data_IF_856491610549
#
_entry.id   IF_856491610549
#
_cell.length_a   1.000
_cell.length_b   1.000
_cell.length_c   1.000
_cell.angle_alpha   90.00
_cell.angle_beta   90.00
_cell.angle_gamma   90.00
#
_symmetry.space_group_name_H-M   'P 1'
#
loop_
_entity.id
_entity.type
_entity.pdbx_description
1 polymer ?
#
# COMPACT_ATOMS: atom_id res chain seq x y z
N UNK A 1 0.30 -11.95 16.36
CA UNK A 1 -0.61 -11.55 16.69
C UNK A 1 -1.06 -11.28 15.72
N UNK A 2 -0.97 -9.90 15.34
CA UNK A 2 -1.45 -8.78 13.71
C UNK A 2 -1.53 -9.73 12.91
N UNK A 3 -0.35 -10.25 12.03
CA UNK A 3 0.36 -11.05 10.74
C UNK A 3 -0.88 -12.11 10.52
N UNK A 4 -1.57 -12.80 11.55
CA UNK A 4 -2.21 -13.82 11.52
C UNK A 4 -3.65 -13.32 11.08
N UNK A 5 -3.87 -12.07 11.60
CA UNK A 5 -5.34 -11.67 11.02
C UNK A 5 -5.47 -10.92 9.46
N UNK A 6 -4.21 -10.48 8.79
CA UNK A 6 -4.10 -10.40 7.61
C UNK A 6 -3.87 -11.46 6.72
N UNK A 7 -4.88 -12.55 6.78
CA UNK A 7 -4.73 -13.95 5.88
C UNK A 7 -5.68 -13.37 4.45
N UNK A 8 -5.58 -13.47 3.34
CA UNK A 8 -6.13 -13.12 2.71
C UNK A 8 -7.61 -13.89 2.92
N UNK A 9 -9.19 -13.61 2.68
CA UNK A 9 -10.06 -14.51 2.27
C UNK A 9 -10.22 -15.27 1.07
N UNK A 10 -10.79 -16.19 0.21
CA UNK A 10 -10.80 -16.84 -1.43
C UNK A 10 -11.41 -15.44 -2.33
N UNK A 11 -12.34 -14.99 -1.92
CA UNK A 11 -12.16 -13.60 -2.90
C UNK A 11 -11.10 -12.83 -3.41
N UNK A 12 -10.53 -12.19 -2.21
CA UNK A 12 -9.15 -11.69 -1.81
C UNK A 12 -7.98 -12.12 -2.48
N UNK A 13 -7.84 -13.28 -2.09
CA UNK A 13 -6.71 -14.38 -2.73
C UNK A 13 -7.41 -14.33 -4.42
N UNK A 14 -8.40 -14.87 -4.79
CA UNK A 14 -8.88 -14.60 -5.97
C UNK A 14 -8.52 -13.67 -6.98
N UNK A 15 -8.88 -12.46 -6.35
CA UNK A 15 -8.45 -10.72 -7.12
C UNK A 15 -6.82 -10.76 -7.03
N UNK A 16 -6.21 -10.98 -5.98
CA UNK A 16 -4.73 -10.73 -5.64
C UNK A 16 -4.24 -11.40 -7.09
N UNK A 17 -4.55 -13.36 -7.33
CA UNK A 17 -4.08 -13.87 -7.98
C UNK A 17 -4.69 -13.93 -9.64
N UNK A 18 -5.67 -12.68 -9.96
CA UNK A 18 -6.23 -12.53 -10.79
C UNK A 18 -4.97 -11.33 -11.42
N UNK A 19 -4.18 -11.05 -10.78
CA UNK A 19 -3.09 -9.68 -11.75
C UNK A 19 -2.06 -10.25 -12.21
N UNK A 20 -1.82 -9.51 -13.78
CA UNK A 20 -1.38 -9.72 -14.53
C UNK A 20 0.14 -9.29 -15.15
N UNK A 21 -0.22 -7.78 -14.91
CA UNK A 21 1.19 -6.82 -14.85
C UNK A 21 1.92 -7.20 -13.67
N UNK A 22 3.35 -6.95 -13.82
CA UNK A 22 4.59 -7.02 -13.09
C UNK A 22 4.47 -5.22 -12.61
N UNK A 23 4.27 -5.83 -11.03
CA UNK A 23 4.13 -4.49 -10.31
C UNK A 23 5.79 -4.17 -9.59
N UNK A 24 6.37 -2.88 -9.77
CA UNK A 24 7.43 -2.65 -8.83
C UNK A 24 7.31 -2.11 -7.63
N UNK A 25 6.85 -2.96 -6.49
CA UNK A 25 6.84 -2.00 -5.44
C UNK A 25 7.99 -1.76 -4.18
N UNK A 26 8.14 -0.68 -3.69
CA UNK A 26 9.05 0.17 -3.12
C UNK A 26 8.74 0.99 -1.93
N UNK A 27 8.90 -0.16 -0.64
CA UNK A 27 8.43 0.88 0.61
C UNK A 27 9.54 1.32 1.29
N UNK A 28 9.31 2.14 1.33
CA UNK A 28 10.58 2.88 2.41
C UNK A 28 9.78 3.03 4.13
N UNK A 29 10.61 2.38 4.85
CA UNK A 29 10.46 2.16 6.45
C UNK A 29 10.80 2.41 7.41
N UNK A 30 10.31 2.29 8.83
CA UNK A 30 11.39 2.65 9.87
C UNK A 30 11.12 1.93 10.94
N UNK A 31 11.66 1.17 11.74
CA UNK A 31 11.35 -0.33 12.86
C UNK A 31 10.79 0.56 13.86
N UNK A 32 10.66 2.01 13.86
CA UNK A 32 9.61 2.45 14.95
C UNK A 32 8.16 2.62 15.02
N UNK A 33 7.83 2.34 13.48
CA UNK A 33 7.12 3.05 12.90
C UNK A 33 5.79 1.92 12.41
N UNK A 34 4.29 1.80 13.76
CA UNK A 34 3.66 0.47 13.74
C UNK A 34 3.37 0.72 12.64
N UNK A 35 2.35 1.75 11.73
CA UNK A 35 2.19 1.98 10.42
C UNK A 35 2.62 0.81 9.37
N UNK A 36 4.62 0.77 9.54
CA UNK A 36 5.52 0.28 8.64
C UNK A 36 5.54 -1.28 8.76
N UNK A 37 5.06 -1.69 10.36
CA UNK A 37 4.90 -2.78 10.29
C UNK A 37 3.54 -3.04 9.62
N UNK A 38 2.37 -2.73 9.77
CA UNK A 38 1.14 -3.12 9.73
C UNK A 38 1.05 -3.36 8.09
N UNK A 39 1.41 -2.05 7.44
CA UNK A 39 1.23 -1.87 6.02
C UNK A 39 1.76 -2.77 5.17
N UNK A 40 3.16 -3.01 5.55
CA UNK A 40 4.28 -3.73 5.33
C UNK A 40 3.69 -5.59 4.96
N UNK A 41 3.22 -6.09 6.32
CA UNK A 41 2.83 -7.28 6.01
C UNK A 41 1.51 -7.36 5.54
N UNK A 42 0.39 -6.59 5.46
CA UNK A 42 -0.48 -6.41 4.54
C UNK A 42 0.21 -6.58 3.01
N UNK A 43 0.90 -5.55 2.54
CA UNK A 43 1.28 -6.11 1.16
C UNK A 43 2.36 -7.11 1.00
N UNK A 44 3.27 -7.65 2.02
CA UNK A 44 4.07 -9.20 1.97
C UNK A 44 2.90 -10.25 1.74
N UNK A 45 1.26 -10.22 2.37
CA UNK A 45 0.63 -11.23 2.48
C UNK A 45 0.39 -11.26 0.61
N UNK A 46 0.19 -9.89 0.14
CA UNK A 46 0.23 -9.55 -0.93
C UNK A 46 0.86 -10.38 -2.28
N UNK A 47 1.98 -9.84 -1.71
CA UNK A 47 2.98 -10.48 -2.33
C UNK A 47 3.18 -11.74 -2.38
N UNK A 48 3.24 -12.85 -1.47
CA UNK A 48 3.47 -13.99 -1.31
C UNK A 48 2.28 -14.22 -2.05
N UNK A 49 1.18 -13.66 -2.50
CA UNK A 49 -0.28 -14.80 -3.21
C UNK A 49 -0.32 -13.97 -4.80
N UNK A 50 0.90 -13.35 -4.86
CA UNK A 50 1.11 -13.04 -6.31
C UNK A 50 2.68 -12.55 -7.17
N UNK A 51 3.42 -13.94 -7.96
CA UNK A 51 4.33 -13.47 -8.03
C UNK A 51 4.94 -12.11 -9.50
N UNK A 52 3.81 -11.39 -10.08
CA UNK A 52 3.82 -10.31 -10.56
C UNK A 52 4.46 -8.63 -9.80
N UNK A 53 3.83 -9.17 -7.98
CA UNK A 53 4.31 -7.87 -7.11
C UNK A 53 5.63 -8.26 -6.38
N UNK A 54 6.89 -7.28 -7.30
CA UNK A 54 8.35 -7.20 -6.86
C UNK A 54 8.20 -6.38 -5.77
N UNK A 55 7.61 -6.66 -4.48
CA UNK A 55 7.93 -6.08 -3.07
C UNK A 55 9.44 -5.93 -2.52
N UNK A 56 9.58 -4.75 -2.05
CA UNK A 56 11.20 -4.72 -1.35
C UNK A 56 10.49 -3.37 -0.61
N UNK A 57 11.51 -3.52 0.51
CA UNK A 57 11.48 -2.83 1.68
C UNK A 57 12.99 -1.95 1.53
N UNK A 58 13.17 -0.73 2.31
CA UNK A 58 14.10 0.37 2.55
C UNK A 58 14.20 0.68 3.55
N UNK A 59 15.14 0.80 4.52
CA UNK A 59 15.71 2.03 5.72
C UNK A 59 15.56 3.27 5.20
N UNK A 60 14.61 3.94 5.60
CA UNK A 60 14.76 5.34 5.35
C UNK A 60 15.72 6.41 5.84
N UNK A 61 17.22 5.85 6.83
CA UNK A 61 18.14 6.26 6.65
C UNK A 61 18.91 5.91 6.23
N UNK A 62 18.66 4.32 5.22
CA UNK A 62 19.81 4.56 4.39
C UNK A 62 20.06 4.82 2.98
N UNK A 63 19.21 5.66 2.45
CA UNK A 63 18.19 6.48 1.57
C UNK A 63 18.09 7.88 1.18
N UNK A 64 18.69 8.66 2.39
CA UNK A 64 18.08 9.76 2.81
C UNK A 64 17.61 10.55 1.69
N UNK A 65 18.18 10.64 0.27
CA UNK A 65 18.13 11.15 -1.09
C UNK A 65 16.46 10.82 -1.36
N UNK A 66 15.96 9.52 -1.19
CA UNK A 66 14.52 9.49 -1.47
C UNK A 66 13.97 9.74 -0.63
N UNK A 67 14.35 10.28 0.46
CA UNK A 67 13.27 10.51 1.68
C UNK A 67 12.97 12.58 0.97
N UNK A 68 14.28 12.90 0.68
CA UNK A 68 13.77 14.43 -0.34
C UNK A 68 13.18 14.85 -0.99
N UNK A 69 13.00 13.50 -1.99
CA UNK A 69 12.18 13.51 -2.88
C UNK A 69 10.89 13.15 -2.67
N UNK A 70 10.09 12.29 -1.56
CA UNK A 70 8.95 12.27 -1.45
C UNK A 70 8.40 12.80 0.22
N UNK A 71 8.07 14.04 0.31
CA UNK A 71 7.80 14.52 1.77
C UNK A 71 6.32 13.94 1.42
N UNK A 72 5.94 13.69 2.62
CA UNK A 72 4.00 13.67 2.92
C UNK A 72 4.14 15.21 3.53
N UNK A 73 3.03 16.01 3.07
CA UNK A 73 2.93 17.41 3.87
C UNK A 73 4.27 18.10 4.58
N UNK A 74 5.33 18.32 3.84
CA UNK A 74 6.44 18.54 4.28
C UNK A 74 7.03 17.75 5.20
N UNK A 75 6.90 16.60 5.37
CA UNK A 75 7.55 15.48 6.30
C UNK A 75 7.83 14.39 5.89
N UNK A 76 8.90 14.30 6.66
CA UNK A 76 10.08 13.07 6.36
C UNK A 76 9.30 11.55 6.56
N UNK A 77 7.79 11.35 6.46
CA UNK A 77 6.97 10.14 7.20
C UNK A 77 7.67 8.99 6.63
N UNK A 78 7.26 7.95 7.32
CA UNK A 78 7.09 5.93 6.86
C UNK A 78 5.60 6.19 7.18
N UNK A 79 5.15 4.81 6.73
CA UNK A 79 5.82 4.15 4.97
C UNK A 79 5.57 5.11 4.12
N UNK A 80 6.47 5.16 3.25
CA UNK A 80 6.12 5.85 1.81
C UNK A 80 6.35 4.43 0.95
N UNK A 81 5.49 4.09 0.30
CA UNK A 81 5.11 3.17 -0.67
C UNK A 81 5.25 3.56 -2.21
N UNK A 82 6.13 3.41 -3.03
CA UNK A 82 6.11 3.72 -4.50
C UNK A 82 5.79 2.82 -5.31
N UNK A 83 4.71 2.83 -6.13
CA UNK A 83 3.95 1.66 -6.55
C UNK A 83 4.71 2.13 -8.40
N UNK A 84 5.60 1.42 -9.28
CA UNK A 84 5.72 1.98 -10.35
C UNK A 84 5.95 0.36 -11.38
N UNK A 85 5.54 0.84 -12.88
CA UNK A 85 5.08 -0.23 -13.61
C UNK A 85 6.65 -1.23 -14.03
N UNK A 86 6.30 -2.21 -15.05
CA UNK A 86 7.31 -3.40 -14.98
C UNK A 86 8.61 -2.37 -15.49
N UNK A 87 8.74 -1.27 -16.09
CA UNK A 87 9.69 -0.63 -16.57
C UNK A 87 9.85 0.44 -15.44
N UNK A 88 9.72 0.56 -14.26
CA UNK A 88 9.69 1.88 -13.53
C UNK A 88 9.75 3.07 -13.68
N UNK A 89 8.16 3.66 -14.21
CA UNK A 89 7.66 4.09 -14.30
C UNK A 89 6.33 4.50 -13.37
N UNK A 90 6.47 5.58 -12.61
CA UNK A 90 5.99 6.18 -11.42
C UNK A 90 3.90 5.66 -11.87
N UNK A 91 3.67 5.10 -10.75
CA UNK A 91 2.13 4.61 -10.93
C UNK A 91 0.80 5.49 -9.56
N UNK A 92 2.03 5.10 -8.81
CA UNK A 92 1.56 5.70 -7.52
C UNK A 92 2.13 6.01 -6.35
N UNK A 93 1.84 6.50 -5.52
CA UNK A 93 2.27 6.93 -3.71
C UNK A 93 1.21 6.76 -2.64
N UNK A 94 1.64 5.42 -2.05
CA UNK A 94 0.84 5.19 -0.71
C UNK A 94 1.37 5.75 0.59
N UNK A 95 1.00 5.80 1.74
CA UNK A 95 1.31 5.55 2.94
C UNK A 95 1.25 7.16 3.44
N UNK A 96 2.42 7.22 4.63
CA UNK A 96 2.06 7.60 6.00
C UNK A 96 0.86 6.87 7.16
N UNK A 97 -0.20 6.70 6.47
CA UNK A 97 -1.07 6.44 6.91
C UNK A 97 -2.31 5.35 5.98
N UNK A 98 -2.93 4.82 6.33
CA UNK A 98 -4.37 4.36 6.03
C UNK A 98 -5.38 5.57 6.40
N UNK A 99 -6.67 5.69 5.27
CA UNK A 99 -7.48 6.77 5.65
C UNK A 99 -8.17 5.81 6.96
N UNK A 100 -8.11 4.50 7.18
CA UNK A 100 -8.93 4.21 8.58
C UNK A 100 -8.56 4.94 9.64
N UNK A 101 -7.12 4.60 9.79
CA UNK A 101 -6.07 5.33 10.80
C UNK A 101 -6.25 6.29 11.11
N UNK A 102 -6.06 7.45 9.94
CA UNK A 102 -6.41 8.62 10.16
C UNK A 102 -7.85 8.62 10.96
N UNK A 103 -8.78 8.30 10.85
CA UNK A 103 -10.12 8.57 11.00
C UNK A 103 -10.40 7.78 12.74
N UNK A 104 -9.56 7.03 12.40
CA UNK A 104 -9.45 6.34 14.17
C UNK A 104 -8.23 7.62 14.97
N UNK A 105 -7.92 8.36 14.56
CA UNK A 105 -6.95 8.95 15.26
C UNK A 105 -8.02 10.54 15.11
N UNK A 106 -8.82 10.81 14.30
CA UNK A 106 -8.90 12.02 14.33
C UNK A 106 -9.89 12.02 15.80
N UNK A 107 -10.92 10.33 15.48
CA UNK A 107 -12.04 10.84 16.83
C UNK A 107 -11.51 10.87 17.89
N UNK A 108 -10.46 10.20 17.87
CA UNK A 108 -9.66 10.33 19.71
C UNK A 108 -8.93 12.15 19.65
N UNK A 109 -8.76 12.44 18.79
CA UNK A 109 -7.63 13.27 18.71
C UNK A 109 -8.45 14.92 19.08
N UNK A 110 -9.61 14.77 18.16
CA UNK A 110 -10.62 16.14 17.39
C UNK A 110 -11.88 15.65 17.91
N UNK A 111 -12.83 14.22 18.15
CA UNK A 111 -13.93 14.06 18.60
C UNK A 111 -14.59 13.21 17.62
N UNK A 112 -15.48 12.43 17.89
CA UNK A 112 -16.21 11.74 17.20
C UNK A 112 -17.16 12.03 15.87
N UNK A 113 -17.62 13.20 16.11
CA UNK A 113 -18.07 13.78 15.01
C UNK A 113 -16.84 14.76 13.87
N UNK A 114 -15.77 14.42 14.10
CA UNK A 114 -15.01 14.95 12.97
C UNK A 114 -14.49 13.95 11.69
N UNK A 115 -15.56 12.33 12.34
CA UNK A 115 -15.61 12.05 11.08
C UNK A 115 -16.88 10.91 10.87
N UNK A 116 -17.50 11.36 9.22
CA UNK A 116 -18.79 10.44 9.07
C UNK A 116 -18.93 9.47 9.04
N UNK A 117 -17.85 8.80 8.40
CA UNK A 117 -17.89 7.15 8.18
C UNK A 117 -17.80 6.48 9.93
N UNK A 118 -18.52 5.11 9.96
CA UNK A 118 -18.97 4.53 10.97
C UNK A 118 -17.14 3.86 10.99
N UNK A 119 -16.45 3.70 12.33
CA UNK A 119 -15.40 2.62 12.58
C UNK A 119 -15.47 1.13 11.98
N UNK A 120 -14.56 0.80 11.58
CA UNK A 120 -14.48 -0.35 10.71
C UNK A 120 -14.63 -1.55 12.20
N UNK A 121 -15.16 -2.89 11.84
CA UNK A 121 -15.29 -3.68 12.75
C UNK A 121 -13.80 -4.02 13.13
N UNK A 122 -12.97 -4.87 12.33
CA UNK A 122 -11.90 -5.02 12.44
C UNK A 122 -10.76 -3.67 11.86
N UNK A 123 -10.22 -2.99 12.67
CA UNK A 123 -9.17 -2.32 12.20
C UNK A 123 -8.23 -2.64 11.77
N UNK A 124 -7.75 -4.28 11.85
CA UNK A 124 -6.87 -4.45 11.25
C UNK A 124 -6.98 -5.35 9.94
N UNK A 125 -8.21 -5.66 9.70
CA UNK A 125 -8.61 -6.01 8.02
C UNK A 125 -8.94 -4.85 7.58
N UNK A 126 -9.26 -3.97 8.02
CA UNK A 126 -9.82 -2.36 7.17
C UNK A 126 -8.54 -1.67 6.59
N UNK A 127 -7.06 -1.97 7.37
CA UNK A 127 -5.98 -1.64 7.24
C UNK A 127 -5.72 -2.42 5.32
N UNK A 128 -5.81 -4.00 5.71
CA UNK A 128 -5.68 -4.65 4.40
C UNK A 128 -6.45 -4.60 3.43
N UNK A 129 -8.10 -4.49 3.72
CA UNK A 129 -8.50 -4.28 2.51
C UNK A 129 -8.06 -2.49 2.19
N UNK A 130 -7.75 -1.77 2.40
CA UNK A 130 -7.47 -0.52 1.66
C UNK A 130 -5.90 -0.67 0.85
N UNK A 131 -5.23 -1.33 1.26
CA UNK A 131 -3.87 -2.00 1.28
C UNK A 131 -4.50 -2.66 -0.12
N UNK A 132 -5.36 -3.74 -0.34
CA UNK A 132 -5.59 -4.54 -1.73
C UNK A 132 -5.90 -3.77 -2.29
N UNK A 133 -6.82 -2.55 -1.99
CA UNK A 133 -7.89 -1.61 -2.85
C UNK A 133 -6.60 -0.89 -4.05
N UNK A 134 -5.84 -0.26 -3.01
CA UNK A 134 -4.23 0.36 -3.92
C UNK A 134 -3.78 -0.93 -5.01
N UNK A 135 -3.26 -2.18 -4.40
CA UNK A 135 -2.77 -2.82 -5.37
C UNK A 135 -3.50 -3.50 -6.78
N UNK A 136 -4.88 -3.01 -6.29
CA UNK A 136 -5.82 -3.11 -7.30
C UNK A 136 -6.11 -2.18 -8.50
N UNK A 137 -6.03 -1.11 -8.18
CA UNK A 137 -5.61 0.56 -8.60
C UNK A 137 -4.54 0.45 -9.73
N UNK A 138 -3.32 0.13 -8.99
CA UNK A 138 -2.11 0.10 -9.11
C UNK A 138 -1.79 -1.47 -10.53
N UNK A 139 -2.67 -1.89 -10.65
CA UNK A 139 -2.63 -3.31 -11.16
C UNK A 139 -3.69 -3.04 -12.79
N UNK A 140 -4.51 -2.18 -12.25
CA UNK A 140 -5.22 -1.66 -13.92
C UNK A 140 -5.12 -0.76 -13.97
N UNK A 141 -4.15 0.53 -13.59
CA UNK A 141 -3.68 1.92 -14.34
C UNK A 141 -2.83 1.45 -15.36
N UNK A 142 -2.27 0.57 -15.34
CA UNK A 142 -0.77 -0.09 -16.60
C UNK A 142 -1.59 -1.19 -16.87
N UNK A 143 -2.76 -1.82 -17.02
CA UNK A 143 -3.43 -2.90 -17.59
C UNK A 143 -4.25 -2.03 -18.99
N UNK A 144 -4.88 -0.95 -18.15
CA UNK A 144 -5.71 0.10 -19.21
C UNK A 144 -4.46 1.09 -19.90
N UNK A 145 -3.34 1.45 -19.69
CA UNK A 145 -3.02 2.25 -20.38
C UNK A 145 -2.31 1.83 -21.61
N UNK A 146 -2.72 3.18 -22.91
CA UNK A 146 -2.21 2.95 -23.80
C UNK A 146 -0.78 2.53 -24.15
N UNK A 147 0.44 2.99 -23.43
CA UNK A 147 1.50 2.52 -23.42
C UNK A 147 2.06 1.47 -23.27
N UNK A 148 1.55 0.96 -22.32
CA UNK A 148 1.64 -0.45 -21.76
C UNK A 148 1.14 -2.10 -22.79
N UNK A 149 -0.29 -1.25 -23.20
CA UNK A 149 -0.80 -1.80 -23.99
C UNK A 149 -0.32 -2.27 -25.23
N UNK A 150 -0.10 -0.97 -25.73
CA UNK A 150 0.84 -1.21 -27.01
C UNK A 150 2.28 -2.01 -26.77
N UNK A 151 2.97 -2.07 -26.10
CA UNK A 151 3.83 -3.03 -25.24
C UNK A 151 3.55 -4.07 -25.36
N UNK A 152 2.50 -4.85 -24.98
CA UNK A 152 1.72 -6.06 -24.85
C UNK A 152 1.09 -6.50 -26.17
N UNK A 153 0.46 -5.90 -26.46
CA UNK A 153 -0.15 -6.39 -27.90
C UNK A 153 -2.10 -6.48 -27.17
N UNK A 154 -2.02 -5.97 -26.28
CA UNK A 154 -3.51 -6.39 -26.03
C UNK A 154 -4.40 -5.10 -25.87
#
# INVERSE_FOLDING_TARGET
ERFGRLELDPDQAALVRSFTRTMRVLCMTGPWCGDCALQGAAMARIAEANPCVDLRFVHRNQHAELQVKAPINAGFRVPVTFFMSEDFEAVSTFGDRTLSRYRSMARKAIGEDAVVATPPTDPVREVLREVLEEFERVHLLPRLSTRLRQAHGD
#
